data_IF_638278667600
#
_entry.id   IF_638278667600
#
_cell.length_a   1.000
_cell.length_b   1.000
_cell.length_c   1.000
_cell.angle_alpha   90.00
_cell.angle_beta   90.00
_cell.angle_gamma   90.00
#
_symmetry.space_group_name_H-M   'P 1'
#
loop_
_entity.id
_entity.type
_entity.pdbx_description
1 polymer ?
#
# COMPACT_ATOMS: atom_id res chain seq x y z
N UNK A 1 5.91 17.59 -17.34
CA UNK A 1 5.23 16.46 -17.48
C UNK A 1 4.20 16.29 -18.37
N UNK A 2 4.28 14.93 -18.69
CA UNK A 2 2.98 14.79 -19.70
C UNK A 2 1.42 15.19 -18.80
N UNK A 3 1.09 16.05 -19.55
CA UNK A 3 -0.28 16.66 -19.40
C UNK A 3 -1.84 15.91 -19.37
N UNK A 4 -1.32 14.28 -19.40
CA UNK A 4 -2.24 13.48 -19.56
C UNK A 4 -1.69 12.54 -18.31
N UNK A 5 -2.93 11.97 -18.05
CA UNK A 5 -2.80 10.74 -17.08
C UNK A 5 -1.79 9.61 -17.63
N UNK A 6 -1.13 9.03 -16.52
CA UNK A 6 0.44 8.01 -16.88
C UNK A 6 0.56 6.95 -15.92
N UNK A 7 0.54 5.83 -16.81
CA UNK A 7 1.44 4.97 -15.75
C UNK A 7 2.85 4.79 -15.64
N UNK A 8 3.23 3.45 -15.19
CA UNK A 8 4.85 3.30 -15.01
C UNK A 8 5.51 3.47 -15.88
N UNK A 9 4.92 2.69 -17.32
CA UNK A 9 5.59 2.58 -18.35
C UNK A 9 5.72 4.02 -18.61
N UNK A 10 4.71 4.66 -18.62
CA UNK A 10 5.24 5.85 -19.72
C UNK A 10 5.69 6.86 -18.51
N UNK A 11 6.16 6.56 -17.38
CA UNK A 11 6.99 7.13 -16.58
C UNK A 11 8.51 6.90 -16.43
N UNK A 12 8.80 5.20 -17.02
CA UNK A 12 9.77 4.46 -17.21
C UNK A 12 10.56 5.22 -18.76
N UNK A 13 9.89 4.92 -19.64
CA UNK A 13 10.30 5.21 -20.85
C UNK A 13 10.51 7.43 -21.14
N UNK A 14 9.91 7.44 -20.29
CA UNK A 14 10.17 9.28 -19.75
C UNK A 14 11.51 9.48 -19.08
N UNK A 15 11.73 8.78 -18.29
CA UNK A 15 12.69 8.50 -17.59
C UNK A 15 14.19 8.75 -18.00
N UNK A 16 14.07 7.48 -18.82
CA UNK A 16 14.74 6.61 -20.36
C UNK A 16 15.49 7.88 -21.29
N UNK A 17 14.76 8.61 -21.62
CA UNK A 17 14.13 9.60 -22.41
C UNK A 17 14.99 10.61 -22.10
N UNK A 18 14.82 11.08 -21.18
CA UNK A 18 14.86 12.59 -20.89
C UNK A 18 16.33 12.39 -19.93
N UNK A 19 16.88 11.41 -19.50
CA UNK A 19 18.04 11.01 -18.39
C UNK A 19 17.82 11.64 -16.94
N UNK A 20 16.28 11.87 -16.84
CA UNK A 20 15.82 11.81 -15.26
C UNK A 20 14.86 10.64 -14.84
N UNK A 21 15.53 10.34 -13.48
CA UNK A 21 15.28 9.33 -12.53
C UNK A 21 13.89 9.72 -12.30
N UNK A 22 13.64 11.49 -12.08
CA UNK A 22 12.20 11.03 -11.51
C UNK A 22 10.95 11.29 -12.23
N UNK A 23 11.52 11.26 -13.56
CA UNK A 23 10.37 11.12 -14.87
C UNK A 23 9.84 12.70 -14.90
N UNK A 24 10.58 13.32 -14.66
CA UNK A 24 9.89 15.34 -14.54
C UNK A 24 9.11 15.75 -13.43
N UNK A 25 9.29 14.76 -12.40
CA UNK A 25 8.20 14.68 -11.41
C UNK A 25 8.93 15.66 -10.26
N UNK A 26 10.42 15.65 -10.28
CA UNK A 26 10.85 16.69 -9.04
C UNK A 26 10.76 17.92 -9.20
N UNK A 27 10.43 18.12 -7.92
CA UNK A 27 10.34 19.93 -7.71
C UNK A 27 11.50 20.32 -7.32
N UNK A 28 11.86 20.79 -8.73
CA UNK A 28 13.18 21.93 -8.55
C UNK A 28 13.27 22.93 -7.29
N UNK A 29 12.51 23.07 -6.69
CA UNK A 29 12.77 24.11 -5.25
C UNK A 29 13.07 23.62 -3.85
N UNK A 30 12.69 21.92 -3.97
CA UNK A 30 12.61 20.90 -3.33
C UNK A 30 13.88 19.93 -2.86
N UNK A 31 14.74 19.86 -1.54
CA UNK A 31 15.99 19.25 -1.18
C UNK A 31 15.51 18.14 -1.13
N UNK A 32 16.36 16.54 -1.67
CA UNK A 32 15.29 15.27 -1.25
C UNK A 32 15.81 15.10 0.06
N UNK A 33 15.63 14.72 1.26
CA UNK A 33 15.93 14.46 2.35
C UNK A 33 16.13 12.66 2.33
N UNK A 34 15.24 11.74 0.98
CA UNK A 34 15.33 10.71 0.97
C UNK A 34 15.20 10.32 -0.59
N UNK A 35 15.87 9.39 -1.29
CA UNK A 35 15.17 8.75 -2.51
C UNK A 35 15.04 7.27 -2.26
N UNK A 36 13.27 7.07 -3.12
CA UNK A 36 13.73 5.40 -3.09
C UNK A 36 12.77 5.35 -4.37
N UNK A 37 13.40 4.18 -4.88
CA UNK A 37 12.50 3.62 -5.67
C UNK A 37 11.46 3.37 -6.25
N UNK A 38 10.88 3.27 -7.19
CA UNK A 38 8.87 3.62 -7.11
C UNK A 38 8.76 2.33 -7.76
N UNK A 39 9.14 1.73 -8.21
CA UNK A 39 8.84 0.13 -8.47
C UNK A 39 9.86 -0.60 -8.59
N UNK A 40 9.83 -1.87 -8.17
CA UNK A 40 10.64 -2.99 -8.74
C UNK A 40 10.96 -3.16 -10.68
N UNK A 41 11.60 -3.52 -10.73
CA UNK A 41 12.67 -3.61 -12.22
C UNK A 41 12.50 -2.05 -13.23
N UNK A 42 11.82 -0.96 -12.80
CA UNK A 42 11.85 0.78 -13.51
C UNK A 42 12.88 1.02 -13.08
N UNK A 43 13.36 2.53 -13.84
CA UNK A 43 14.45 3.10 -13.07
C UNK A 43 13.64 4.72 -13.38
N UNK A 44 12.36 4.55 -12.14
CA UNK A 44 11.47 5.42 -11.36
C UNK A 44 11.92 5.45 -10.01
N UNK A 45 12.44 6.98 -9.73
CA UNK A 45 12.58 7.12 -8.26
C UNK A 45 11.43 8.08 -7.79
N UNK A 46 11.37 8.56 -6.75
CA UNK A 46 10.69 9.28 -5.94
C UNK A 46 11.35 9.82 -5.03
N UNK A 47 11.66 11.23 -5.13
CA UNK A 47 12.73 12.42 -4.24
C UNK A 47 11.27 12.92 -3.21
N UNK A 48 11.99 12.77 -1.97
CA UNK A 48 11.23 12.89 -0.46
C UNK A 48 11.96 14.17 0.00
N UNK A 49 10.95 14.69 0.47
CA UNK A 49 11.78 15.97 1.60
C UNK A 49 11.01 15.34 3.16
N UNK A 50 11.47 15.94 4.12
CA UNK A 50 11.21 15.55 5.26
C UNK A 50 9.99 15.66 5.78
N UNK A 51 8.88 16.76 4.88
CA UNK A 51 7.34 16.60 5.47
C UNK A 51 6.62 15.94 4.61
N UNK A 52 7.61 15.01 3.35
CA UNK A 52 6.71 13.87 2.88
C UNK A 52 6.93 12.85 3.26
N UNK A 53 8.14 12.69 4.17
CA UNK A 53 8.41 11.80 4.88
C UNK A 53 7.41 10.83 5.94
N UNK A 54 7.33 12.42 6.69
CA UNK A 54 5.84 12.16 7.55
C UNK A 54 4.66 12.51 7.04
N UNK A 55 4.11 12.85 6.38
CA UNK A 55 3.16 12.72 5.63
C UNK A 55 2.90 11.44 5.54
N UNK A 56 3.91 10.45 4.80
CA UNK A 56 3.74 9.30 4.09
C UNK A 56 3.78 8.03 5.41
N UNK A 57 3.73 8.44 6.49
CA UNK A 57 3.31 7.75 7.58
C UNK A 57 2.22 8.13 8.27
N UNK A 58 1.74 9.37 7.81
CA UNK A 58 0.33 9.91 8.23
C UNK A 58 -0.59 9.44 7.32
N UNK A 59 -0.47 8.72 6.40
CA UNK A 59 -1.16 8.19 5.27
C UNK A 59 -1.31 6.55 5.41
N UNK A 60 -0.14 6.39 5.73
CA UNK A 60 -0.04 4.33 6.23
C UNK A 60 -0.75 4.14 7.76
N UNK A 61 -0.67 5.38 8.16
CA UNK A 61 -1.05 5.07 9.66
C UNK A 61 -2.81 5.20 9.53
N UNK A 62 -3.47 5.76 8.37
CA UNK A 62 -4.88 6.01 8.34
C UNK A 62 -5.57 4.74 7.66
N UNK A 63 -4.64 3.96 6.37
CA UNK A 63 -4.80 3.04 6.13
C UNK A 63 -5.04 1.84 7.35
N UNK A 64 -3.70 1.59 8.22
CA UNK A 64 -3.64 0.83 9.24
C UNK A 64 -4.90 0.77 9.63
N UNK A 65 -5.47 2.06 10.71
CA UNK A 65 -6.44 2.38 11.51
C UNK A 65 -8.06 2.07 10.41
N UNK A 66 -7.83 1.65 9.12
CA UNK A 66 -8.25 1.40 8.29
C UNK A 66 -8.85 0.01 8.74
N UNK A 67 -7.68 -0.85 8.59
CA UNK A 67 -7.52 -2.39 8.85
C UNK A 67 -8.24 -2.54 10.26
N UNK A 68 -8.18 -1.95 11.32
CA UNK A 68 -8.48 -2.16 12.87
C UNK A 68 -7.13 -1.89 13.67
N UNK A 69 -6.04 -1.27 13.21
CA UNK A 69 -4.88 -1.57 13.66
C UNK A 69 -5.26 -0.59 15.19
N UNK A 70 -4.54 -1.18 16.39
CA UNK A 70 -5.06 -0.22 17.24
C UNK A 70 -3.86 0.35 18.59
N UNK A 71 -3.60 0.97 19.49
CA UNK A 71 -2.85 1.01 20.10
C UNK A 71 -2.55 0.05 21.66
N UNK A 72 -1.59 -0.26 21.40
CA UNK A 72 -1.25 -1.24 22.13
C UNK A 72 -0.98 -2.77 21.16
N UNK A 73 -1.58 -3.00 19.33
CA UNK A 73 -1.51 -3.92 18.87
C UNK A 73 0.04 -3.73 18.46
N UNK A 74 0.82 -5.06 18.26
CA UNK A 74 2.12 -5.66 17.76
C UNK A 74 1.16 -6.01 15.91
N UNK A 75 1.72 -5.07 14.56
CA UNK A 75 2.13 -5.29 13.50
C UNK A 75 3.10 -6.06 12.59
N UNK A 76 2.77 -7.06 12.55
CA UNK A 76 4.12 -8.08 11.82
C UNK A 76 3.60 -7.60 10.25
N UNK A 77 4.62 -7.38 9.87
CA UNK A 77 5.11 -6.59 8.42
C UNK A 77 5.77 -8.09 7.81
N UNK A 78 5.34 -8.75 6.90
CA UNK A 78 6.24 -10.31 6.04
C UNK A 78 5.81 -9.41 4.30
N UNK A 79 7.30 -8.40 4.47
CA UNK A 79 7.02 -7.57 2.85
C UNK A 79 8.68 -7.19 3.28
N UNK A 80 8.91 -6.74 1.80
CA UNK A 80 10.75 -6.19 1.19
C UNK A 80 10.99 -5.18 2.04
N UNK A 81 12.08 -5.12 2.80
CA UNK A 81 12.42 -3.71 3.49
C UNK A 81 12.76 -2.31 3.21
N UNK A 82 13.00 -2.29 1.62
CA UNK A 82 12.58 -1.10 1.09
C UNK A 82 10.96 -0.55 0.56
N UNK A 83 10.36 -1.94 1.03
CA UNK A 83 7.99 -1.19 0.59
C UNK A 83 8.31 -0.09 1.19
N UNK A 84 7.57 0.54 0.86
CA UNK A 84 7.04 1.81 1.64
C UNK A 84 6.22 1.43 2.76
N UNK A 85 5.35 0.10 2.94
CA UNK A 85 4.76 -0.26 4.04
C UNK A 85 6.14 -0.56 5.38
N UNK A 86 7.22 -0.68 4.85
CA UNK A 86 7.84 -1.32 6.11
C UNK A 86 8.89 0.13 6.36
N UNK A 87 9.52 1.04 5.33
CA UNK A 87 9.78 2.03 5.27
C UNK A 87 9.10 3.05 6.59
N UNK A 88 8.14 2.99 6.25
CA UNK A 88 7.41 4.35 6.79
C UNK A 88 6.11 3.31 8.13
N UNK A 89 6.61 2.18 8.68
CA UNK A 89 5.83 1.64 9.75
C UNK A 89 6.54 2.23 11.11
N UNK A 90 7.81 2.67 11.16
CA UNK A 90 8.39 2.95 11.95
C UNK A 90 9.84 3.67 11.81
N UNK A 91 10.34 5.00 13.34
CA UNK A 91 11.36 5.87 13.02
C UNK A 91 12.49 5.18 12.47
N UNK A 92 12.60 3.74 13.15
CA UNK A 92 13.90 3.02 12.60
C UNK A 92 14.39 2.65 11.09
N UNK A 93 13.54 2.31 10.69
CA UNK A 93 13.64 2.40 9.31
C UNK A 93 14.02 3.24 8.17
N UNK A 94 13.96 4.24 8.25
CA UNK A 94 13.99 5.54 7.23
C UNK A 94 14.30 6.32 7.97
N UNK A 95 16.00 7.04 7.61
CA UNK A 95 16.17 8.43 7.73
C UNK A 95 15.25 9.72 8.04
N UNK A 96 15.43 10.51 8.92
CA UNK A 96 14.51 11.75 8.98
C UNK A 96 13.28 11.69 9.48
N UNK A 97 12.48 10.20 9.43
CA UNK A 97 11.15 10.40 10.18
C UNK A 97 11.32 9.85 11.60
N UNK A 98 10.30 10.73 11.77
CA UNK A 98 10.39 11.12 13.47
C UNK A 98 9.50 10.14 14.18
N UNK A 99 8.34 9.98 13.92
CA UNK A 99 7.22 8.63 14.09
C UNK A 99 6.91 8.33 12.85
N UNK A 100 6.62 7.10 12.86
CA UNK A 100 6.32 6.02 11.57
C UNK A 100 5.08 5.70 12.06
N UNK A 101 3.97 4.94 10.78
CA UNK A 101 2.77 4.56 11.58
C UNK A 101 2.70 4.26 12.48
N UNK A 102 3.04 2.69 12.92
CA UNK A 102 2.92 2.35 14.51
C UNK A 102 3.14 3.07 15.76
N UNK A 103 4.08 4.20 15.51
CA UNK A 103 4.00 4.95 16.45
C UNK A 103 3.39 6.12 16.38
N UNK A 104 2.59 6.31 15.16
CA UNK A 104 1.40 7.45 15.80
C UNK A 104 0.06 6.23 16.32
N UNK A 105 0.04 5.44 15.74
CA UNK A 105 -1.16 4.94 16.31
C UNK A 105 -0.51 4.45 17.76
N UNK A 106 0.40 4.20 18.36
CA UNK A 106 0.82 3.25 19.47
C UNK A 106 0.88 1.94 19.76
N UNK A 107 1.35 1.28 18.11
CA UNK A 107 1.09 0.14 18.03
C UNK A 107 3.05 -0.60 17.66
N UNK A 108 3.04 -1.52 18.05
CA UNK A 108 4.52 -1.43 17.57
C UNK A 108 4.64 -2.86 16.70
N UNK A 109 5.62 -2.21 15.20
CA UNK A 109 6.20 -2.88 13.86
C UNK A 109 6.23 -4.10 14.52
N UNK A 110 6.23 -5.09 13.65
CA UNK A 110 7.39 -6.56 13.48
C UNK A 110 8.18 -6.66 12.41
N UNK A 111 9.28 -6.02 11.40
CA UNK A 111 9.45 -6.34 10.44
C UNK A 111 10.41 -7.53 9.89
N UNK A 112 9.46 -8.41 9.31
CA UNK A 112 9.97 -9.42 9.03
C UNK A 112 10.49 -9.30 7.46
N UNK A 113 11.73 -9.19 7.42
CA UNK A 113 12.11 -9.21 5.71
C UNK A 113 11.32 -10.32 4.96
N UNK A 114 11.00 -10.44 3.60
CA UNK A 114 9.62 -10.59 2.62
C UNK A 114 10.71 -12.00 1.93
N UNK A 115 12.01 -11.90 2.39
CA UNK A 115 12.31 -13.30 1.44
C UNK A 115 11.58 -14.52 1.89
N UNK A 116 11.49 -15.49 0.29
CA UNK A 116 10.99 -17.23 1.12
C UNK A 116 11.54 -17.60 2.13
N UNK A 117 12.88 -17.90 2.26
CA UNK A 117 13.32 -18.52 3.20
C UNK A 117 13.01 -17.79 4.82
N UNK A 118 12.11 -16.62 4.49
CA UNK A 118 11.79 -16.52 5.92
C UNK A 118 10.64 -16.21 6.26
N UNK A 119 9.82 -17.42 5.60
CA UNK A 119 8.52 -17.64 5.85
C UNK A 119 8.41 -18.18 6.95
N UNK A 120 9.34 -19.58 7.85
CA UNK A 120 9.45 -20.33 8.72
C UNK A 120 9.56 -19.09 9.89
N UNK A 121 10.36 -17.81 9.68
CA UNK A 121 10.62 -16.78 10.61
C UNK A 121 9.25 -15.92 11.08
N UNK A 122 9.13 -15.97 9.82
CA UNK A 122 7.03 -15.02 10.03
C UNK A 122 6.04 -16.04 10.76
N UNK A 123 5.99 -17.56 10.65
CA UNK A 123 5.17 -18.47 11.29
C UNK A 123 5.77 -18.37 13.52
N UNK A 124 7.07 -18.49 12.97
CA UNK A 124 7.47 -18.33 14.36
C UNK A 124 7.35 -17.47 15.32
N UNK A 125 7.13 -16.40 14.66
CA UNK A 125 6.98 -14.93 15.35
C UNK A 125 5.15 -14.72 15.43
N UNK A 126 4.47 -15.38 14.28
CA UNK A 126 3.01 -15.34 14.84
C UNK A 126 3.11 -16.41 16.03
N UNK A 127 3.40 -17.20 16.31
CA UNK A 127 2.91 -17.90 17.51
C UNK A 127 3.58 -17.68 18.71
N UNK A 128 4.75 -16.63 18.80
CA UNK A 128 5.31 -16.35 19.91
C UNK A 128 4.59 -15.15 20.37
N UNK A 129 4.96 -14.22 19.17
CA UNK A 129 4.36 -12.96 19.45
C UNK A 129 2.63 -12.33 19.67
N UNK A 130 2.32 -13.46 18.55
CA UNK A 130 0.48 -13.16 18.52
C UNK A 130 0.56 -11.44 18.06
N UNK A 131 0.61 -11.23 16.66
CA UNK A 131 0.47 -9.91 16.41
C UNK A 131 -1.00 -9.30 16.14
N UNK A 132 -1.39 -8.83 16.74
CA UNK A 132 -3.06 -8.00 16.25
C UNK A 132 -3.01 -8.34 14.93
N UNK A 133 -2.41 -7.99 14.21
CA UNK A 133 -2.51 -7.42 12.32
C UNK A 133 -1.50 -8.59 11.91
N UNK A 134 -1.80 -8.89 10.77
CA UNK A 134 -0.01 -9.58 10.00
C UNK A 134 -0.12 -9.04 8.49
N UNK A 135 0.54 -8.40 8.36
CA UNK A 135 0.16 -7.93 6.80
C UNK A 135 1.35 -8.71 5.90
N UNK A 136 0.89 -8.89 4.91
CA UNK A 136 1.75 -9.63 3.94
C UNK A 136 1.73 -9.32 2.62
N UNK A 137 2.73 -9.01 2.03
CA UNK A 137 3.06 -8.70 0.71
C UNK A 137 2.21 -10.00 -0.66
N UNK A 138 1.39 -9.06 -1.23
CA UNK A 138 0.74 -10.32 -1.74
C UNK A 138 1.58 -11.34 -2.76
N UNK A 139 2.85 -11.29 -3.71
CA UNK A 139 3.60 -11.41 -4.05
C UNK A 139 4.57 -12.64 -2.97
N UNK A 140 4.52 -12.65 -1.95
CA UNK A 140 4.88 -13.84 -0.93
C UNK A 140 3.16 -14.29 -0.64
N UNK A 141 2.05 -14.16 -1.09
CA UNK A 141 1.06 -15.24 -0.16
C UNK A 141 1.45 -16.28 -0.57
N UNK A 142 2.11 -16.78 -2.37
CA UNK A 142 2.13 -18.65 -2.49
C UNK A 142 3.07 -19.16 -2.05
N UNK A 143 3.78 -18.41 -1.32
CA UNK A 143 5.13 -18.91 -0.12
C UNK A 143 4.58 -19.15 1.01
N UNK A 144 3.97 -18.11 1.60
CA UNK A 144 3.46 -17.75 3.33
C UNK A 144 2.11 -18.62 3.23
N UNK A 145 1.67 -19.16 2.39
CA UNK A 145 0.49 -20.19 2.48
C UNK A 145 1.19 -21.78 2.14
N UNK A 146 2.12 -21.94 1.10
CA UNK A 146 2.34 -23.10 1.58
C UNK A 146 3.73 -23.57 2.72
N UNK A 147 3.84 -22.73 3.25
CA UNK A 147 4.37 -23.29 4.68
C UNK A 147 3.74 -22.77 5.93
N UNK A 148 2.32 -21.97 5.72
CA UNK A 148 1.42 -22.61 6.45
C UNK A 148 0.90 -24.15 6.39
N UNK A 149 0.47 -24.48 5.19
CA UNK A 149 0.29 -25.80 5.10
C UNK A 149 1.44 -27.04 5.85
N UNK A 150 2.82 -26.74 4.98
CA UNK A 150 3.60 -27.58 5.62
C UNK A 150 3.61 -27.62 7.22
N UNK A 151 4.00 -26.50 7.96
CA UNK A 151 4.00 -26.56 9.11
C UNK A 151 2.44 -26.90 9.79
N UNK A 152 1.25 -27.24 8.93
CA UNK A 152 0.14 -27.29 9.69
C UNK A 152 -0.72 -26.07 10.65
N UNK A 153 -0.24 -25.20 9.89
CA UNK A 153 -0.07 -24.03 11.18
C UNK A 153 -1.68 -23.32 11.18
N UNK A 154 -2.28 -23.04 12.49
CA UNK A 154 -3.60 -22.34 12.28
C UNK A 154 -3.61 -20.61 12.67
N UNK A 155 -3.26 -20.25 11.52
CA UNK A 155 -3.06 -18.97 12.18
C UNK A 155 -3.67 -18.00 12.87
N UNK A 156 -5.00 -18.01 12.60
CA UNK A 156 -5.92 -17.59 12.98
C UNK A 156 -6.02 -17.87 14.79
N UNK A 157 -5.73 -18.23 15.29
CA UNK A 157 -4.97 -18.68 16.73
C UNK A 157 -4.17 -17.53 17.22
N UNK A 158 -2.99 -16.69 16.20
CA UNK A 158 -2.20 -16.10 16.63
C UNK A 158 -1.98 -14.63 15.98
N UNK A 159 -3.32 -14.10 15.22
CA UNK A 159 -3.40 -12.99 14.88
C UNK A 159 -5.08 -13.52 14.35
N UNK A 160 -5.75 -11.86 14.38
CA UNK A 160 -7.08 -11.53 14.66
C UNK A 160 -7.52 -11.14 12.76
N UNK A 161 -6.47 -10.75 11.82
CA UNK A 161 -6.49 -10.14 10.78
C UNK A 161 -5.34 -10.82 9.81
N UNK A 162 -5.70 -10.89 8.81
CA UNK A 162 -4.30 -11.30 7.83
C UNK A 162 -4.99 -9.82 6.81
N UNK A 163 -3.86 -8.95 6.46
CA UNK A 163 -4.09 -7.89 5.35
C UNK A 163 -3.01 -8.48 4.29
N UNK A 164 -3.36 -8.36 3.06
CA UNK A 164 -3.06 -8.87 1.82
C UNK A 164 -2.58 -7.16 1.24
N UNK A 165 -1.25 -6.86 0.65
CA UNK A 165 -0.64 -5.79 0.11
C UNK A 165 0.06 -5.85 -1.36
N UNK A 166 -0.92 -5.81 -2.34
CA UNK A 166 -0.82 -5.81 -3.47
C UNK A 166 -0.26 -4.60 -4.07
N UNK A 167 1.08 -4.31 -4.60
CA UNK A 167 1.74 -3.07 -5.52
C UNK A 167 1.30 -3.03 -6.44
N UNK A 168 0.65 -2.08 -7.04
CA UNK A 168 0.22 -1.60 -8.25
C UNK A 168 -0.57 -2.58 -9.59
N UNK A 169 -0.89 -3.60 -8.57
CA UNK A 169 -2.30 -5.15 -8.98
C UNK A 169 -3.04 -4.92 -8.33
N UNK A 170 -3.91 -5.71 -8.68
CA UNK A 170 -5.12 -6.53 -8.28
C UNK A 170 -5.24 -7.74 -7.55
N UNK A 171 -5.25 -7.66 -6.50
CA UNK A 171 -5.71 -9.01 -5.46
C UNK A 171 -7.29 -9.26 -5.47
N UNK A 172 -8.29 -9.87 -6.10
CA UNK A 172 -9.38 -9.95 -6.26
C UNK A 172 -10.47 -9.88 -5.27
N UNK A 173 -11.67 -10.19 -5.39
CA UNK A 173 -12.42 -10.79 -4.11
C UNK A 173 -12.31 -11.85 -4.44
N UNK A 174 -12.09 -12.47 -5.45
CA UNK A 174 -12.67 -14.30 -4.79
C UNK A 174 -11.24 -14.72 -4.66
N UNK A 175 -10.16 -14.24 -5.08
CA UNK A 175 -8.60 -14.46 -4.29
C UNK A 175 -8.83 -14.05 -2.55
N UNK A 176 -9.12 -13.02 -2.12
CA UNK A 176 -9.59 -13.16 -0.92
C UNK A 176 -10.74 -13.56 0.11
N UNK A 177 -10.91 -14.51 -1.09
CA UNK A 177 -11.97 -14.88 -0.26
C UNK A 177 -11.80 -16.29 -0.10
N UNK A 178 -10.92 -16.71 -1.21
CA UNK A 178 -10.29 -18.44 -1.43
C UNK A 178 -9.14 -18.59 -0.03
N UNK A 179 -8.22 -17.29 0.21
CA UNK A 179 -7.59 -17.11 1.58
C UNK A 179 -8.11 -17.16 2.54
N UNK A 180 -9.32 -16.37 2.89
CA UNK A 180 -9.94 -16.20 3.89
C UNK A 180 -10.62 -17.66 4.43
N UNK A 181 -10.89 -18.31 3.49
CA UNK A 181 -11.27 -19.61 3.30
C UNK A 181 -10.60 -21.29 4.16
N UNK A 182 -9.50 -20.54 3.16
CA UNK A 182 -7.98 -21.75 3.23
C UNK A 182 -7.32 -21.41 4.79
N UNK A 183 -7.34 -20.13 5.24
CA UNK A 183 -6.97 -19.52 6.73
C UNK A 183 -7.46 -19.95 7.77
N UNK A 184 -9.05 -19.29 7.59
CA UNK A 184 -10.17 -19.70 8.22
C UNK A 184 -10.05 -18.71 9.66
N UNK A 185 -9.44 -17.02 8.62
CA UNK A 185 -9.52 -16.08 9.15
C UNK A 185 -9.41 -15.03 8.18
N UNK A 186 -9.83 -13.63 8.80
CA UNK A 186 -10.36 -12.62 8.23
C UNK A 186 -8.81 -11.82 7.21
N UNK A 187 -9.41 -11.98 5.91
CA UNK A 187 -8.53 -11.38 4.67
C UNK A 187 -8.53 -9.84 4.14
N UNK A 188 -8.08 -9.15 5.04
CA UNK A 188 -8.08 -7.81 4.21
C UNK A 188 -7.38 -7.17 2.96
N UNK A 189 -7.33 -6.37 2.01
CA UNK A 189 -6.43 -5.75 1.17
C UNK A 189 -6.10 -4.71 1.59
N UNK A 190 -4.53 -4.17 1.62
CA UNK A 190 -4.10 -3.10 1.73
C UNK A 190 -3.49 -2.83 0.51
N UNK A 191 -4.40 -2.06 -0.13
CA UNK A 191 -3.84 -1.80 -1.73
C UNK A 191 -2.74 -0.85 -1.73
N UNK A 192 -1.38 -0.86 -2.17
CA UNK A 192 -0.26 0.11 -2.36
C UNK A 192 -0.01 0.01 -3.93
N UNK A 193 0.35 1.27 -4.38
CA UNK A 193 1.06 1.81 -5.62
C UNK A 193 2.48 2.79 -4.82
N UNK A 194 3.50 2.03 -5.26
CA UNK A 194 5.00 2.94 -4.70
C UNK A 194 4.94 3.75 -6.00
N UNK A 195 4.94 3.73 -7.38
CA UNK A 195 5.03 5.16 -7.85
C UNK A 195 3.96 6.49 -7.95
N UNK A 196 3.20 6.38 -6.91
CA UNK A 196 2.21 6.98 -6.49
C UNK A 196 2.51 7.58 -4.82
N UNK A 197 2.83 6.31 -4.41
CA UNK A 197 3.59 6.50 -2.82
C UNK A 197 1.95 6.10 -1.66
N UNK A 198 1.60 5.50 -2.34
CA UNK A 198 -0.48 5.45 -2.44
C UNK A 198 -0.61 4.73 -1.35
N UNK A 199 -1.69 4.56 -0.47
CA UNK A 199 -2.16 3.37 0.63
C UNK A 199 -3.90 3.24 0.92
N UNK A 200 -4.69 2.59 0.27
CA UNK A 200 -6.24 2.37 0.92
C UNK A 200 -5.62 0.83 1.41
N UNK A 201 -7.07 0.72 2.17
CA UNK A 201 -7.38 -0.41 3.07
C UNK A 201 -8.58 -0.68 2.78
N UNK A 202 -9.04 -1.99 3.07
CA UNK A 202 -10.62 -2.56 2.96
C UNK A 202 -11.01 -2.70 4.62
N UNK A 203 -12.15 -1.58 4.96
CA UNK A 203 -12.95 -1.72 5.91
C UNK A 203 -13.53 -3.00 6.23
N UNK A 204 -14.47 -3.28 7.30
CA UNK A 204 -14.99 -4.41 7.29
C UNK A 204 -16.31 -5.13 6.72
N UNK A 205 -16.71 -3.44 5.97
CA UNK A 205 -17.83 -4.13 5.18
C UNK A 205 -16.99 -4.60 3.28
N UNK A 206 -15.89 -4.69 3.27
CA UNK A 206 -15.37 -5.21 2.31
C UNK A 206 -14.91 -3.53 1.22
N UNK A 207 -15.34 -2.48 1.40
CA UNK A 207 -14.74 -1.39 0.61
C UNK A 207 -13.53 -0.87 0.88
N UNK A 208 -13.00 -0.55 0.19
CA UNK A 208 -11.38 0.16 -0.22
C UNK A 208 -11.40 1.59 0.14
N UNK A 209 -10.62 2.19 1.65
CA UNK A 209 -10.99 3.57 1.64
C UNK A 209 -9.59 4.20 1.40
N UNK A 210 -9.10 5.50 0.60
CA UNK A 210 -8.03 6.11 1.00
C UNK A 210 -8.30 7.49 1.67
N UNK A 211 -7.75 7.81 2.66
CA UNK A 211 -8.38 9.28 3.09
C UNK A 211 -7.83 10.21 2.11
N UNK A 212 -8.84 11.01 1.86
CA UNK A 212 -9.13 12.37 1.38
C UNK A 212 -8.22 13.66 1.41
N UNK A 213 -7.80 13.56 2.68
CA UNK A 213 -6.71 14.38 3.23
C UNK A 213 -5.17 13.81 2.11
N UNK A 214 -4.89 12.86 2.23
CA UNK A 214 -3.85 12.54 1.60
C UNK A 214 -3.97 12.08 -0.50
N UNK A 215 -5.14 11.39 -0.69
CA UNK A 215 -5.10 11.36 -2.09
C UNK A 215 -6.58 11.87 -2.75
N UNK A 216 -6.45 12.25 -3.65
CA UNK A 216 -7.71 12.15 -4.29
C UNK A 216 -7.71 10.98 -5.28
N UNK A 217 -8.80 10.26 -5.52
CA UNK A 217 -8.82 8.86 -6.25
C UNK A 217 -9.97 9.34 -7.30
N UNK A 218 -9.90 8.40 -8.55
CA UNK A 218 -10.42 8.66 -9.84
C UNK A 218 -10.28 7.13 -10.60
N UNK A 219 -11.30 7.17 -11.38
CA UNK A 219 -11.28 5.88 -12.60
C UNK A 219 -10.94 6.73 -13.93
N UNK A 220 -9.86 5.82 -14.66
CA UNK A 220 -9.87 6.33 -16.17
C UNK A 220 -10.60 5.42 -16.76
N UNK A 221 -12.33 5.58 -17.16
CA UNK A 221 -12.89 4.83 -17.59
C UNK A 221 -12.24 3.83 -18.93
N UNK A 222 -11.59 4.45 -19.87
CA UNK A 222 -10.82 3.89 -21.00
C UNK A 222 -9.27 4.67 -20.67
N UNK A 223 -8.11 3.94 -21.30
CA UNK A 223 -6.64 4.67 -21.12
C UNK A 223 -6.59 5.76 -22.00
N UNK A 224 -6.16 6.73 -21.76
CA UNK A 224 -5.65 7.96 -21.97
C UNK A 224 -7.83 8.91 -22.13
N UNK A 225 -8.51 8.69 -21.64
CA UNK A 225 -9.54 9.23 -21.46
C UNK A 225 -10.09 10.00 -19.79
N UNK A 226 -10.29 11.04 -19.99
CA UNK A 226 -10.49 12.15 -18.69
C UNK A 226 -10.87 11.75 -17.59
N UNK A 227 -9.94 11.09 -16.19
CA UNK A 227 -10.53 10.66 -15.04
C UNK A 227 -11.85 10.88 -14.78
N UNK A 228 -13.22 10.03 -14.09
CA UNK A 228 -13.97 10.83 -13.76
C UNK A 228 -14.06 10.24 -12.32
N UNK A 229 -14.41 11.09 -11.36
CA UNK A 229 -14.94 10.70 -9.64
C UNK A 229 -15.90 9.41 -9.34
N UNK A 230 -15.74 8.89 -10.45
CA UNK A 230 -17.44 7.44 -10.38
C UNK A 230 -17.28 6.58 -10.92
N UNK A 231 -17.77 5.63 -11.31
CA UNK A 231 -17.66 4.49 -12.26
C UNK A 231 -16.46 3.30 -12.20
N UNK A 232 -16.24 2.73 -13.32
CA UNK A 232 -15.29 1.49 -13.53
C UNK A 232 -14.35 1.94 -14.63
N UNK A 233 -13.35 1.54 -14.38
CA UNK A 233 -12.02 1.68 -14.97
C UNK A 233 -10.59 1.52 -14.44
N UNK A 234 -9.42 2.03 -14.86
CA UNK A 234 -8.22 1.84 -14.36
C UNK A 234 -8.34 2.95 -12.79
N UNK A 235 -7.68 2.65 -11.39
CA UNK A 235 -7.29 3.57 -10.54
C UNK A 235 -6.64 4.58 -11.04
N UNK A 236 -6.91 5.76 -11.46
CA UNK A 236 -6.15 6.89 -11.05
C UNK A 236 -6.00 7.97 -9.82
N UNK A 237 -4.87 7.90 -9.19
CA UNK A 237 -3.93 8.35 -8.32
C UNK A 237 -3.66 9.81 -8.31
N UNK A 238 -4.23 11.01 -7.39
CA UNK A 238 -3.75 11.72 -7.53
C UNK A 238 -2.89 12.04 -5.86
N UNK A 239 -1.54 12.20 -5.77
CA UNK A 239 -1.10 12.30 -3.92
C UNK A 239 -1.42 13.92 -3.99
N UNK A 240 -1.67 14.37 -2.39
CA UNK A 240 -1.82 15.41 -2.28
C UNK A 240 -0.70 16.28 -1.38
N UNK A 241 -0.03 15.73 -0.54
CA UNK A 241 0.93 15.84 0.10
C UNK A 241 2.60 15.83 -0.29
N UNK A 242 2.67 15.36 -1.33
CA UNK A 242 4.19 14.93 -1.69
C UNK A 242 4.65 16.21 -2.31
N UNK A 243 5.71 16.99 -1.79
CA UNK A 243 6.21 17.95 -2.52
C UNK A 243 7.75 17.83 -3.33
N UNK A 244 8.08 16.92 -2.99
CA UNK A 244 10.01 16.92 -3.53
C UNK A 244 9.32 15.98 -4.87
N UNK A 245 8.50 15.33 -5.14
CA UNK A 245 8.02 14.66 -6.31
C UNK A 245 6.46 14.54 -6.63
N UNK A 246 6.01 15.38 -7.57
CA UNK A 246 4.51 15.45 -8.06
C UNK A 246 3.91 14.26 -8.20
N UNK A 247 2.67 13.78 -8.23
CA UNK A 247 2.05 12.70 -8.53
C UNK A 247 0.61 13.69 -9.14
N UNK A 248 0.20 13.57 -10.11
CA UNK A 248 -0.56 14.03 -10.51
C UNK A 248 -1.39 12.89 -11.34
N UNK A 249 -2.34 12.54 -11.21
CA UNK A 249 -3.58 11.94 -12.25
C UNK A 249 -2.67 10.43 -12.55
N UNK A 250 -2.02 9.99 -11.81
CA UNK A 250 -1.36 8.68 -11.73
C UNK A 250 -2.05 7.01 -12.32
N UNK A 251 -2.05 6.55 -12.96
CA UNK A 251 -2.84 4.90 -13.96
C UNK A 251 -2.13 4.08 -13.13
N UNK A 252 -2.53 3.49 -11.91
CA UNK A 252 -2.41 2.24 -11.82
C UNK A 252 -2.70 0.93 -12.32
N UNK A 253 -2.22 -0.10 -12.54
CA UNK A 253 -2.60 -0.95 -13.02
C UNK A 253 -3.62 -1.93 -12.49
N UNK A 254 -4.45 -1.05 -11.84
CA UNK A 254 -5.65 -1.78 -10.53
C UNK A 254 -6.85 -1.50 -11.35
N UNK A 255 -7.74 -2.27 -11.66
CA UNK A 255 -9.14 -2.25 -12.30
C UNK A 255 -10.25 -1.92 -10.80
N UNK A 256 -10.89 -0.77 -10.90
CA UNK A 256 -11.53 -0.54 -9.66
C UNK A 256 -13.03 -0.10 -9.96
N UNK A 257 -14.09 -0.39 -9.47
CA UNK A 257 -15.17 0.54 -9.42
C UNK A 257 -15.33 1.44 -8.02
N UNK A 258 -15.80 2.71 -8.62
CA UNK A 258 -15.76 4.04 -7.36
C UNK A 258 -17.06 3.91 -7.09
N UNK A 259 -18.07 3.65 -6.36
CA UNK A 259 -19.47 4.30 -6.05
C UNK A 259 -19.79 5.01 -5.66
N UNK A 260 -21.21 5.53 -6.03
CA UNK A 260 -21.79 6.95 -5.50
C UNK A 260 -22.60 6.75 -4.02
N UNK A 261 -21.88 6.82 -3.10
CA UNK A 261 -22.17 6.61 -2.00
C UNK A 261 -21.70 6.80 -0.47
N UNK A 262 -21.93 6.59 0.54
CA UNK A 262 -21.13 6.60 1.81
C UNK A 262 -21.06 4.78 2.08
N UNK A 263 -20.07 4.05 2.43
CA UNK A 263 -19.70 3.59 3.07
C UNK A 263 -20.67 3.31 4.19
N UNK A 264 -21.30 1.84 4.81
CA UNK A 264 -21.93 1.38 5.75
C UNK A 264 -21.33 1.52 7.28
N UNK A 265 -19.40 1.41 6.97
CA UNK A 265 -18.42 1.77 7.81
C UNK A 265 -18.48 2.98 8.64
N UNK A 266 -19.19 4.09 8.08
CA UNK A 266 -19.48 5.37 8.41
C UNK A 266 -18.01 5.93 7.93
N UNK A 267 -17.21 5.59 7.23
CA UNK A 267 -15.86 6.77 6.51
C UNK A 267 -16.09 7.52 5.58
N UNK A 268 -16.04 8.72 5.71
CA UNK A 268 -16.39 9.69 4.78
C UNK A 268 -15.46 9.71 3.51
N UNK A 269 -14.41 8.85 3.05
CA UNK A 269 -14.23 8.28 1.94
C UNK A 269 -14.90 7.86 0.78
N UNK A 270 -14.86 8.16 -0.33
CA UNK A 270 -15.41 7.28 -1.21
C UNK A 270 -14.90 6.05 -1.44
N UNK A 271 -15.67 4.84 -1.18
CA UNK A 271 -15.55 3.95 -1.14
C UNK A 271 -15.54 3.26 -2.51
N UNK A 272 -13.87 2.41 -2.63
CA UNK A 272 -13.99 2.14 -3.98
C UNK A 272 -14.17 0.17 -3.85
N UNK A 273 -14.18 -0.72 -4.71
CA UNK A 273 -13.72 -1.95 -4.45
C UNK A 273 -12.67 -2.48 -6.05
N UNK A 274 -11.69 -3.45 -5.96
CA UNK A 274 -11.19 -3.97 -7.14
C UNK A 274 -11.93 -4.96 -7.92
N UNK A 275 -11.91 -4.78 -9.03
CA UNK A 275 -12.59 -5.60 -10.28
C UNK A 275 -11.82 -6.63 -10.34
N UNK A 276 -11.05 -7.28 -10.44
CA UNK A 276 -9.99 -8.28 -10.85
C UNK A 276 -10.09 -9.48 -9.23
#
# INVERSE_FOLDING_TARGET
MPATPAGLHQLATHAEREHDPFAGRRSAAAEPAVVIQAADGAPVYLALTREDIAATARALSSAWKTLGVAGGDTVLIYDYGASPLTLFASWCYVPHLEKGAADLLGAVPICNDGLPEFASRALHVLRYLRPGVTIVDAAHMPVFLRRVAEERARIGEWTRLLAVSPDDEAAGPREIAAWERELDLPVRLLLRSGPALFFAAQCEAGALHADPRHYRVEVAPVEGSEPVAVGEGSLCITNRFLRGTSVERYLANVEVAIERGLCSCGRSSRPFRCLA
#
